data_IF_970993016145
#
_entry.id   IF_970993016145
#
_cell.length_a   1.000
_cell.length_b   1.000
_cell.length_c   1.000
_cell.angle_alpha   90.00
_cell.angle_beta   90.00
_cell.angle_gamma   90.00
#
_symmetry.space_group_name_H-M   'P 1'
#
loop_
_entity.id
_entity.type
_entity.pdbx_description
1 polymer ?
#
# COMPACT_ATOMS: atom_id res chain seq x y z
N UNK A 1 25.09 9.20 14.33
CA UNK A 1 23.63 9.03 14.61
C UNK A 1 23.83 10.71 15.56
N UNK A 2 22.77 11.11 15.47
CA UNK A 2 22.21 13.01 15.68
C UNK A 2 21.08 13.20 16.02
N UNK A 3 20.75 13.66 16.81
CA UNK A 3 19.45 14.08 17.25
C UNK A 3 18.82 14.57 15.87
N UNK A 4 17.47 14.69 15.78
CA UNK A 4 16.83 14.89 14.75
C UNK A 4 16.56 16.19 14.69
N UNK A 5 15.94 16.71 15.56
CA UNK A 5 15.74 18.44 16.03
C UNK A 5 16.97 19.08 15.54
N UNK A 6 18.15 18.78 16.77
CA UNK A 6 18.94 19.36 16.73
C UNK A 6 19.81 19.77 15.14
N UNK A 7 19.78 18.39 13.99
CA UNK A 7 20.18 17.90 12.96
C UNK A 7 19.71 19.14 12.06
N UNK A 8 18.42 19.36 12.28
CA UNK A 8 17.47 19.81 11.47
C UNK A 8 17.71 21.75 11.91
N UNK A 9 17.70 21.81 13.08
CA UNK A 9 18.26 23.60 13.51
C UNK A 9 19.51 23.52 13.00
N UNK A 10 20.31 22.93 12.56
CA UNK A 10 21.65 23.21 12.52
C UNK A 10 21.56 23.54 10.60
N UNK A 11 20.66 22.20 10.17
CA UNK A 11 20.90 22.50 8.69
C UNK A 11 20.11 23.50 8.34
N UNK A 12 19.06 24.13 8.77
CA UNK A 12 18.34 25.46 8.87
C UNK A 12 18.77 26.55 8.89
N UNK A 13 19.80 26.40 9.83
CA UNK A 13 21.03 27.71 10.17
C UNK A 13 21.85 27.87 9.11
N UNK A 14 22.35 26.31 8.31
CA UNK A 14 23.76 26.35 7.19
C UNK A 14 22.87 26.74 6.02
N UNK A 15 21.67 26.94 5.75
CA UNK A 15 21.18 27.00 4.96
C UNK A 15 20.59 28.64 4.68
N UNK A 16 20.17 29.12 5.39
CA UNK A 16 20.01 30.38 5.59
C UNK A 16 19.54 31.09 5.04
N UNK A 17 19.10 32.24 3.68
CA UNK A 17 18.23 32.17 2.75
C UNK A 17 18.22 31.43 1.48
N UNK A 18 18.23 30.24 2.18
CA UNK A 18 18.61 29.36 0.62
C UNK A 18 16.91 29.19 0.41
N UNK A 19 16.53 29.51 -1.22
CA UNK A 19 15.17 28.84 -1.29
C UNK A 19 15.31 27.39 -2.36
N UNK A 20 14.47 27.07 -1.88
CA UNK A 20 14.41 25.74 -3.25
C UNK A 20 13.13 26.18 -4.54
N UNK A 21 13.26 26.18 -5.44
CA UNK A 21 12.34 25.91 -6.29
C UNK A 21 11.37 24.92 -6.65
N UNK A 22 11.58 24.03 -5.72
CA UNK A 22 11.16 22.54 -6.00
C UNK A 22 11.45 22.14 -7.81
N UNK A 23 10.96 20.99 -7.32
CA UNK A 23 11.02 20.33 -8.85
C UNK A 23 10.75 20.84 -9.70
N UNK A 24 11.52 20.59 -10.97
CA UNK A 24 10.64 21.33 -12.60
C UNK A 24 9.20 21.07 -12.68
N UNK A 25 8.67 21.35 -12.67
CA UNK A 25 6.88 21.49 -13.52
C UNK A 25 6.65 20.25 -14.38
N UNK A 26 7.48 20.09 -15.55
CA UNK A 26 7.98 19.23 -16.58
C UNK A 26 8.44 17.75 -15.86
N UNK A 27 8.93 17.91 -15.13
CA UNK A 27 9.46 16.70 -14.37
C UNK A 27 8.08 15.99 -13.74
N UNK A 28 7.56 16.51 -12.75
CA UNK A 28 6.22 16.53 -11.98
C UNK A 28 5.33 15.95 -13.11
N UNK A 29 4.86 16.63 -14.00
CA UNK A 29 3.92 16.30 -14.96
C UNK A 29 3.76 15.06 -15.88
N UNK A 30 5.09 15.05 -16.34
CA UNK A 30 5.95 13.74 -16.53
C UNK A 30 5.39 12.19 -16.11
N UNK A 31 5.90 12.44 -14.49
CA UNK A 31 5.83 11.58 -13.48
C UNK A 31 4.12 11.04 -13.75
N UNK A 32 3.29 12.23 -13.35
CA UNK A 32 2.13 11.66 -13.02
C UNK A 32 1.39 11.81 -14.70
N UNK A 33 1.75 11.36 -15.55
CA UNK A 33 0.95 11.18 -16.91
C UNK A 33 1.75 9.46 -17.29
N UNK A 34 2.47 9.58 -16.82
CA UNK A 34 3.30 7.60 -16.54
C UNK A 34 2.27 6.73 -15.40
N UNK A 35 2.28 7.56 -14.16
CA UNK A 35 1.39 7.00 -12.98
C UNK A 35 0.13 7.24 -13.65
N UNK A 36 -0.69 8.11 -14.22
CA UNK A 36 -1.83 7.83 -14.87
C UNK A 36 -1.97 6.72 -15.66
N UNK A 37 -1.15 6.80 -16.18
CA UNK A 37 -1.03 5.17 -18.08
C UNK A 37 -1.06 4.08 -17.31
N UNK A 38 -0.16 4.00 -16.54
CA UNK A 38 -0.25 2.55 -15.73
C UNK A 38 -1.50 1.71 -14.66
N UNK A 39 -1.74 2.97 -14.24
CA UNK A 39 -3.19 2.33 -13.42
C UNK A 39 -4.30 3.24 -14.20
N UNK A 40 -4.79 2.76 -15.57
CA UNK A 40 -5.83 3.38 -16.18
C UNK A 40 -5.93 1.77 -16.11
N UNK A 41 -7.83 1.58 -16.33
CA UNK A 41 -8.89 0.90 -16.22
C UNK A 41 -8.02 -0.11 -17.46
N UNK A 42 -7.66 -2.33 -17.83
CA UNK A 42 -7.18 -2.73 -18.32
C UNK A 42 -8.03 -2.64 -19.56
N UNK A 43 -7.74 -2.89 -20.57
CA UNK A 43 -8.07 -2.05 -22.35
C UNK A 43 -8.75 -3.56 -22.56
N UNK A 44 -8.61 -4.62 -21.95
CA UNK A 44 -9.39 -5.76 -21.93
C UNK A 44 -9.99 -6.16 -20.89
N UNK A 45 -11.62 -6.16 -21.04
CA UNK A 45 -11.71 -6.71 -19.17
C UNK A 45 -11.87 -7.96 -19.03
N UNK A 46 -11.25 -9.01 -19.91
CA UNK A 46 -11.05 -10.54 -19.89
C UNK A 46 -10.01 -10.86 -19.34
N UNK A 47 -9.31 -9.93 -19.12
CA UNK A 47 -7.60 -9.70 -18.44
C UNK A 47 -7.82 -9.82 -17.07
N UNK A 48 -6.90 -10.25 -16.25
CA UNK A 48 -6.62 -10.00 -14.65
C UNK A 48 -6.11 -8.67 -15.32
N UNK A 49 -6.70 -7.48 -14.00
CA UNK A 49 -5.64 -6.31 -13.53
C UNK A 49 -4.62 -7.01 -13.04
N UNK A 50 -3.27 -5.88 -13.46
CA UNK A 50 -2.23 -5.69 -12.60
C UNK A 50 -2.31 -5.01 -11.45
N UNK A 51 -1.73 -5.05 -10.21
CA UNK A 51 -1.44 -4.62 -8.44
C UNK A 51 -1.43 -2.62 -8.93
N UNK A 52 -1.15 -2.40 -10.07
CA UNK A 52 -1.29 -0.71 -10.60
C UNK A 52 -2.46 -0.51 -10.80
N UNK A 53 -2.80 -1.29 -11.82
CA UNK A 53 -4.30 -1.14 -12.14
C UNK A 53 -5.52 -1.18 -10.67
N UNK A 54 -5.26 -2.13 -9.97
CA UNK A 54 -6.29 -2.19 -8.91
C UNK A 54 -5.72 -0.92 -7.87
N UNK A 55 -4.60 -0.35 -7.93
CA UNK A 55 -4.08 0.66 -6.96
C UNK A 55 -5.24 1.58 -7.82
N UNK A 56 -5.39 1.91 -9.26
CA UNK A 56 -6.29 2.98 -9.92
C UNK A 56 -7.58 2.96 -9.76
N UNK A 57 -7.77 1.65 -10.09
CA UNK A 57 -9.74 1.55 -9.60
C UNK A 57 -9.98 2.32 -7.97
N UNK A 58 -9.05 1.55 -7.19
CA UNK A 58 -9.12 1.85 -5.65
C UNK A 58 -9.29 3.57 -5.32
N UNK A 59 -8.47 4.03 -5.82
CA UNK A 59 -8.24 5.46 -5.74
C UNK A 59 -9.45 6.52 -7.10
N UNK A 60 -9.47 5.87 -7.99
CA UNK A 60 -10.54 6.31 -8.67
C UNK A 60 -12.71 6.43 -7.62
N UNK A 61 -12.12 4.98 -6.85
CA UNK A 61 -13.18 4.46 -5.98
C UNK A 61 -13.33 5.58 -4.52
N UNK A 62 -11.98 6.09 -4.31
CA UNK A 62 -11.65 6.67 -3.08
C UNK A 62 -12.06 7.79 -2.80
N UNK A 63 -12.95 8.31 -1.53
CA UNK A 63 -13.00 9.90 -1.41
C UNK A 63 -11.71 10.76 -1.33
N UNK A 64 -11.95 12.02 -0.83
CA UNK A 64 -10.95 13.05 -0.52
C UNK A 64 -9.95 12.61 0.82
N UNK A 65 -10.91 12.19 1.75
CA UNK A 65 -10.76 12.36 3.01
C UNK A 65 -9.95 10.76 3.62
N UNK A 66 -10.10 9.57 2.18
CA UNK A 66 -9.45 8.43 2.73
C UNK A 66 -7.84 8.41 3.39
N UNK A 67 -8.14 7.01 4.03
CA UNK A 67 -6.52 6.96 4.36
C UNK A 67 -6.56 5.26 3.73
N UNK A 68 -5.16 5.26 3.03
CA UNK A 68 -4.91 4.41 2.68
C UNK A 68 -3.81 3.67 3.12
N UNK A 69 -3.86 2.73 3.53
CA UNK A 69 -3.04 1.60 4.44
C UNK A 69 -2.63 0.30 3.91
N UNK A 70 -0.99 0.26 4.15
CA UNK A 70 -0.21 -1.04 3.46
C UNK A 70 1.13 -1.61 4.30
N UNK A 71 1.73 -2.41 4.32
CA UNK A 71 2.97 -3.13 4.79
C UNK A 71 4.16 -2.96 4.19
N UNK A 72 3.67 -4.87 4.18
CA UNK A 72 4.55 -5.11 2.91
C UNK A 72 4.38 -5.81 2.08
N UNK A 73 5.24 -6.60 1.12
CA UNK A 73 5.43 -7.44 0.16
C UNK A 73 5.97 -6.16 -1.39
N UNK A 74 5.27 -6.51 -2.42
CA UNK A 74 5.48 -5.37 -3.53
C UNK A 74 4.41 -4.19 -3.54
N UNK A 75 3.27 -4.11 -2.91
CA UNK A 75 1.83 -3.18 -2.58
C UNK A 75 2.36 -2.06 -1.83
N UNK A 76 3.48 -1.95 -1.15
CA UNK A 76 4.02 -0.48 -0.68
C UNK A 76 4.73 -0.48 -1.55
N UNK A 77 5.19 -0.77 -2.51
CA UNK A 77 6.50 -0.22 -3.31
C UNK A 77 5.83 0.43 -4.76
N UNK A 78 4.29 -0.07 -5.39
CA UNK A 78 4.01 0.72 -6.26
C UNK A 78 2.55 1.33 -5.37
N UNK A 79 2.34 1.00 -4.42
CA UNK A 79 0.98 2.01 -4.10
C UNK A 79 1.82 3.82 -3.63
N UNK A 80 3.08 3.21 -3.27
CA UNK A 80 4.07 4.52 -2.49
C UNK A 80 4.61 5.46 -4.19
N UNK A 81 4.86 4.81 -4.88
CA UNK A 81 4.78 5.62 -6.02
C UNK A 81 3.54 5.77 -6.94
N UNK A 82 2.49 4.97 -7.11
CA UNK A 82 1.37 5.81 -7.58
C UNK A 82 0.33 6.50 -6.95
N UNK A 83 -0.14 6.17 -5.47
CA UNK A 83 -1.00 6.68 -4.61
C UNK A 83 -1.36 8.41 -4.73
N UNK A 84 -1.92 8.87 -5.16
CA UNK A 84 -1.91 10.63 -4.64
C UNK A 84 -2.85 10.94 -3.98
N UNK A 85 -2.11 11.05 -3.00
CA UNK A 85 -2.31 12.16 -1.77
C UNK A 85 -2.54 12.97 -1.68
N UNK A 86 -4.44 13.11 -1.47
CA UNK A 86 -5.46 14.39 -1.32
C UNK A 86 -5.36 15.43 0.06
N UNK A 87 -5.12 14.69 1.25
CA UNK A 87 -4.82 15.35 2.43
C UNK A 87 -3.40 14.93 3.36
N UNK A 88 -2.83 15.82 3.82
CA UNK A 88 -1.94 15.38 4.83
C UNK A 88 -2.58 13.57 5.73
N UNK A 89 -1.72 12.78 6.23
CA UNK A 89 -2.11 11.84 6.97
C UNK A 89 -2.84 11.11 5.91
N UNK A 90 -3.01 10.89 4.68
CA UNK A 90 -3.36 9.72 4.26
C UNK A 90 -3.29 9.07 3.44
N UNK A 91 -2.12 8.67 3.68
CA UNK A 91 -0.83 7.54 3.48
C UNK A 91 -0.50 7.15 4.56
N UNK A 92 -0.44 5.75 4.56
CA UNK A 92 -0.08 5.14 5.86
C UNK A 92 0.57 3.46 5.55
N UNK A 93 2.37 3.89 5.78
CA UNK A 93 2.67 2.93 5.28
C UNK A 93 3.69 2.23 6.73
N UNK A 94 3.45 0.95 7.16
CA UNK A 94 4.30 0.50 7.99
C UNK A 94 5.79 -0.29 7.74
N UNK A 95 7.02 0.92 7.70
CA UNK A 95 7.89 0.64 6.22
C UNK A 95 9.59 -0.07 6.98
N UNK A 96 9.27 0.15 8.20
CA UNK A 96 10.43 0.40 9.03
C UNK A 96 10.82 -1.26 9.28
N UNK A 97 9.96 -1.78 9.61
CA UNK A 97 10.51 -3.69 9.77
C UNK A 97 9.79 -4.34 8.46
N UNK A 98 8.65 -3.86 7.64
CA UNK A 98 8.02 -4.63 6.76
C UNK A 98 7.23 -5.54 7.44
N UNK A 99 6.31 -5.40 8.37
CA UNK A 99 5.82 -6.86 8.98
C UNK A 99 4.68 -6.72 8.49
N UNK A 100 4.39 -8.15 7.85
CA UNK A 100 3.09 -8.80 7.08
C UNK A 100 2.52 -9.11 8.41
N UNK A 101 1.36 -8.82 7.70
CA UNK A 101 0.00 -9.27 8.99
C UNK A 101 -0.28 -7.93 9.49
N UNK A 102 0.67 -6.69 9.49
CA UNK A 102 0.31 -5.56 10.00
C UNK A 102 -0.81 -4.81 9.44
N UNK A 103 -1.37 -4.99 8.50
CA UNK A 103 -2.08 -4.44 7.44
C UNK A 103 -3.52 -3.90 8.31
N UNK A 104 -4.16 -5.31 8.31
CA UNK A 104 -5.67 -5.25 9.07
C UNK A 104 -5.88 -4.60 10.41
N UNK A 105 -4.80 -4.31 11.44
CA UNK A 105 -4.64 -4.04 12.82
C UNK A 105 -4.51 -2.83 12.38
N UNK A 106 -3.45 -2.35 11.91
CA UNK A 106 -3.23 -0.98 11.08
C UNK A 106 -4.04 -0.40 10.58
N UNK A 107 -5.26 -0.81 9.72
CA UNK A 107 -6.24 0.16 9.48
C UNK A 107 -7.09 0.00 10.43
N UNK A 108 -7.45 -1.09 11.49
CA UNK A 108 -8.70 -0.88 12.52
C UNK A 108 -7.79 0.77 13.54
N UNK A 109 -6.70 0.40 13.61
CA UNK A 109 -5.70 1.71 14.10
C UNK A 109 -6.29 2.94 14.27
N UNK A 110 -5.94 3.11 12.73
CA UNK A 110 -6.26 4.27 12.10
C UNK A 110 -7.61 4.87 11.97
N UNK A 111 -8.67 4.02 11.84
CA UNK A 111 -9.96 4.28 11.83
C UNK A 111 -10.54 4.48 13.17
N UNK A 112 -9.88 3.87 14.09
CA UNK A 112 -10.18 4.09 15.82
C UNK A 112 -9.43 5.79 15.71
N UNK A 113 -8.69 6.11 15.08
CA UNK A 113 -7.73 7.56 15.51
C UNK A 113 -8.75 8.47 14.86
N UNK A 114 -9.10 8.59 14.02
CA UNK A 114 -9.73 8.82 12.74
C UNK A 114 -11.16 8.73 12.59
N UNK A 115 -12.33 8.51 13.21
CA UNK A 115 -13.77 7.83 12.73
C UNK A 115 -14.43 8.36 11.73
N UNK A 116 -13.61 9.49 11.25
CA UNK A 116 -14.38 10.25 10.32
C UNK A 116 -13.96 9.77 9.19
N UNK A 117 -12.94 9.36 8.84
CA UNK A 117 -11.65 9.32 7.55
C UNK A 117 -12.37 7.70 6.76
N UNK A 118 -12.42 7.43 5.81
CA UNK A 118 -12.53 6.38 5.39
C UNK A 118 -11.09 5.64 5.40
N UNK A 119 -10.84 4.40 5.58
CA UNK A 119 -10.06 3.81 5.62
C UNK A 119 -9.74 2.46 4.67
N UNK A 120 -8.85 2.27 3.79
CA UNK A 120 -8.84 1.34 2.56
C UNK A 120 -7.31 0.78 3.26
N UNK A 121 -7.42 -0.28 3.68
CA UNK A 121 -6.03 -1.62 3.85
C UNK A 121 -6.04 -1.99 2.52
N UNK A 122 -4.70 -2.30 2.02
CA UNK A 122 -4.15 -2.52 0.81
C UNK A 122 -3.56 -3.59 0.93
N UNK A 123 -3.61 -5.36 0.74
CA UNK A 123 -2.45 -6.12 1.33
C UNK A 123 -2.69 -7.30 0.17
N UNK A 124 -1.52 -7.91 -0.01
CA UNK A 124 -1.84 -9.36 -0.47
C UNK A 124 -2.04 -10.31 0.29
N UNK A 125 -2.62 -11.27 -0.14
CA UNK A 125 -3.50 -12.45 0.05
C UNK A 125 -2.25 -13.40 1.05
N UNK A 126 -0.90 -13.18 0.96
CA UNK A 126 -0.04 -14.09 1.68
C UNK A 126 0.01 -13.42 3.53
N UNK A 127 0.07 -11.95 3.09
CA UNK A 127 0.01 -10.85 4.42
C UNK A 127 -1.11 -10.95 4.92
N UNK A 128 -2.54 -11.02 4.13
CA UNK A 128 -3.54 -10.96 4.88
C UNK A 128 -4.02 -12.32 5.48
N UNK A 129 -3.40 -13.41 5.22
CA UNK A 129 -3.63 -15.23 5.91
C UNK A 129 -2.73 -14.90 7.33
N UNK A 130 -1.67 -13.88 7.21
CA UNK A 130 -0.96 -13.91 8.68
C UNK A 130 -1.87 -13.95 9.63
N UNK A 131 -2.52 -12.39 9.64
CA UNK A 131 -3.14 -11.95 10.60
C UNK A 131 -4.92 -11.37 10.31
N UNK A 132 -5.58 -11.80 9.56
CA UNK A 132 -7.11 -11.01 9.44
C UNK A 132 -7.90 -11.55 10.62
N UNK A 133 -7.43 -12.10 11.83
CA UNK A 133 -7.97 -12.13 12.74
C UNK A 133 -8.88 -10.66 13.42
N UNK A 134 -8.53 -9.71 12.94
CA UNK A 134 -8.67 -8.38 13.29
C UNK A 134 -9.86 -7.75 12.64
N UNK A 135 -10.05 -8.29 11.71
CA UNK A 135 -10.99 -8.22 10.56
C UNK A 135 -12.62 -8.66 12.01
N UNK A 136 -12.42 -9.92 12.30
CA UNK A 136 -13.31 -10.04 12.99
C UNK A 136 -13.17 -8.99 14.61
N UNK A 137 -12.55 -8.49 15.26
CA UNK A 137 -12.26 -7.36 16.50
C UNK A 137 -12.94 -6.21 15.37
N UNK A 138 -12.75 -5.93 14.06
CA UNK A 138 -13.39 -4.77 13.49
C UNK A 138 -14.90 -4.54 13.35
N UNK A 139 -15.47 -6.19 13.20
CA UNK A 139 -16.44 -6.26 13.08
C UNK A 139 -17.46 -6.58 14.59
N UNK A 140 -16.68 -6.95 15.85
CA UNK A 140 -16.96 -6.81 17.02
C UNK A 140 -17.24 -5.20 17.65
N UNK A 141 -16.94 -4.45 17.04
CA UNK A 141 -16.72 -3.44 17.54
C UNK A 141 -17.17 -2.52 16.96
N UNK A 142 -17.99 -2.75 15.89
CA UNK A 142 -18.73 -1.71 14.75
C UNK A 142 -17.88 -1.09 13.83
N UNK A 143 -16.88 -0.97 13.70
CA UNK A 143 -15.99 -0.19 13.39
C UNK A 143 -15.54 -0.84 11.46
N UNK A 144 -15.91 -0.09 10.32
CA UNK A 144 -16.16 -0.38 9.28
C UNK A 144 -14.73 -0.24 9.07
N UNK A 145 -13.87 -0.87 7.84
CA UNK A 145 -12.64 -0.50 7.57
C UNK A 145 -12.67 -1.26 6.01
N UNK A 146 -11.87 -0.55 5.11
CA UNK A 146 -12.40 -1.55 3.83
C UNK A 146 -11.44 -2.25 3.21
N UNK A 147 -10.84 -3.77 3.10
CA UNK A 147 -9.71 -4.22 2.80
C UNK A 147 -9.75 -4.77 1.77
N UNK A 148 -9.03 -3.98 0.50
CA UNK A 148 -8.50 -4.96 -0.64
C UNK A 148 -7.18 -5.87 -0.67
N UNK A 149 -7.72 -7.18 -1.17
CA UNK A 149 -6.83 -8.04 -0.99
C UNK A 149 -6.42 -8.35 -2.81
N UNK A 150 -4.79 -8.37 -2.64
CA UNK A 150 -4.34 -8.38 -3.96
C UNK A 150 -4.01 -9.93 -4.17
N UNK A 151 -4.37 -11.00 -4.80
CA UNK A 151 -4.38 -12.14 -4.85
C UNK A 151 -3.73 -12.93 -6.00
N UNK A 152 -2.62 -12.91 -5.46
CA UNK A 152 -1.23 -13.27 -6.65
C UNK A 152 -1.03 -14.99 -6.29
N UNK A 153 -1.41 -15.79 -5.26
CA UNK A 153 -1.64 -17.21 -4.67
C UNK A 153 -0.21 -17.14 -4.31
N UNK A 154 0.11 -16.51 -3.35
CA UNK A 154 1.18 -16.57 -2.77
C UNK A 154 2.09 -15.76 -2.05
N UNK A 155 3.40 -15.79 -1.88
CA UNK A 155 4.73 -14.62 -1.32
C UNK A 155 5.23 -14.00 -2.22
N UNK A 156 4.26 -13.25 -3.33
CA UNK A 156 4.93 -13.32 -4.77
C UNK A 156 6.24 -12.14 -5.00
N UNK A 157 6.37 -11.32 -3.45
CA UNK A 157 7.77 -10.33 -3.34
C UNK A 157 8.78 -11.27 -3.49
N UNK A 158 8.67 -12.34 -1.97
CA UNK A 158 9.22 -12.99 -1.77
C UNK A 158 10.00 -14.28 -2.92
N UNK A 159 8.94 -14.77 -3.56
CA UNK A 159 9.39 -15.53 -4.43
C UNK A 159 10.52 -14.86 -6.02
N UNK A 160 9.55 -13.66 -5.73
CA UNK A 160 10.84 -12.30 -7.11
C UNK A 160 11.93 -12.21 -6.35
N UNK A 161 12.43 -11.70 -5.11
CA UNK A 161 13.48 -11.52 -4.13
C UNK A 161 14.64 -13.17 -4.64
N UNK A 162 13.79 -14.25 -4.50
CA UNK A 162 14.56 -15.13 -4.59
C UNK A 162 15.12 -16.06 -6.21
N UNK A 163 13.94 -15.35 -7.08
CA UNK A 163 14.25 -15.61 -8.30
C UNK A 163 15.66 -14.90 -8.56
N UNK A 164 14.82 -13.66 -8.42
CA UNK A 164 16.26 -12.25 -8.75
C UNK A 164 17.60 -12.56 -8.30
N UNK A 165 17.63 -12.69 -7.06
CA UNK A 165 19.29 -13.94 -6.54
C UNK A 165 19.90 -14.90 -6.84
N UNK A 166 19.13 -15.20 -8.29
CA UNK A 166 19.53 -16.72 -8.17
C UNK A 166 19.24 -17.90 -8.12
N UNK A 167 18.12 -17.54 -6.94
CA UNK A 167 17.90 -18.83 -6.08
C UNK A 167 16.55 -19.33 -7.23
N UNK A 168 16.19 -20.79 -7.12
CA UNK A 168 15.10 -21.60 -7.42
C UNK A 168 14.04 -20.81 -6.67
N UNK A 169 12.86 -21.45 -7.34
CA UNK A 169 11.47 -20.84 -6.46
C UNK A 169 11.42 -22.60 -5.44
N UNK A 170 10.53 -21.94 -4.40
CA UNK A 170 10.73 -23.10 -2.64
C UNK A 170 9.47 -22.12 -2.00
N UNK A 171 8.38 -22.86 -2.16
CA UNK A 171 7.36 -22.70 -1.03
C UNK A 171 6.62 -20.98 -1.36
N UNK A 172 6.61 -20.96 -2.23
CA UNK A 172 6.80 -19.32 -2.21
C UNK A 172 5.38 -19.43 -2.58
N UNK A 173 5.02 -20.04 -3.11
CA UNK A 173 3.47 -19.93 -3.87
C UNK A 173 2.43 -20.85 -3.33
N UNK A 174 1.61 -20.95 -3.27
CA UNK A 174 0.57 -21.84 -2.84
C UNK A 174 0.49 -22.53 -4.19
N UNK A 175 1.22 -24.43 -4.08
CA UNK A 175 1.10 -25.19 -5.01
C UNK A 175 -0.51 -26.11 -5.37
N UNK A 176 -1.02 -25.58 -6.52
CA UNK A 176 -2.00 -26.48 -6.34
C UNK A 176 -3.13 -26.13 -5.88
N UNK A 177 -3.35 -24.69 -5.43
CA UNK A 177 -4.37 -24.60 -5.12
C UNK A 177 -5.57 -24.57 -6.62
N UNK A 178 -6.08 -25.34 -6.77
CA UNK A 178 -7.36 -25.53 -7.67
C UNK A 178 -8.03 -25.08 -6.96
N UNK A 179 -7.71 -24.33 -5.91
CA UNK A 179 -9.10 -24.15 -4.72
C UNK A 179 -9.60 -22.52 -4.91
N UNK A 180 -11.00 -22.49 -5.74
CA UNK A 180 -11.30 -21.38 -5.90
C UNK A 180 -11.24 -20.27 -4.72
N UNK A 181 -10.78 -18.83 -4.52
CA UNK A 181 -11.05 -18.01 -3.77
C UNK A 181 -12.35 -18.95 -2.78
N UNK A 182 -12.02 -18.88 -1.78
CA UNK A 182 -13.19 -18.78 -0.56
C UNK A 182 -13.63 -17.58 0.06
N UNK A 183 -14.83 -17.28 -0.87
CA UNK A 183 -15.33 -15.93 -0.47
C UNK A 183 -16.01 -16.21 0.80
N UNK A 184 -15.42 -15.40 1.82
CA UNK A 184 -15.69 -15.55 2.98
C UNK A 184 -16.70 -14.10 3.17
N UNK A 185 -17.90 -14.48 3.26
CA UNK A 185 -19.01 -13.86 3.55
C UNK A 185 -19.17 -13.20 4.97
N UNK A 186 -18.94 -12.24 5.43
CA UNK A 186 -19.03 -11.50 6.75
C UNK A 186 -19.96 -10.92 7.12
#
# INVERSE_FOLDING_TARGET
TADAKIGLEKLSSALGGHTYAGPDAGVKASWFAKADAVTAAPADSNSLPTDMQVIGAVQRASRDNTVVMCAAGTMPGELHQLWKSKLPLSYHMEYGFSCMGYEIAGGLGIKMAEPERDVIVMVGDGSYMMMNSELATAVGMGVKITVVITDNRGYGCINRLQMGTGGAQFNNLYAHSNVSPIAIDF
#
